data_IF_815664299458
#
_entry.id   IF_815664299458
#
_cell.length_a   1.000
_cell.length_b   1.000
_cell.length_c   1.000
_cell.angle_alpha   90.00
_cell.angle_beta   90.00
_cell.angle_gamma   90.00
#
_symmetry.space_group_name_H-M   'P 1'
#
loop_
_entity.id
_entity.type
_entity.pdbx_description
1 polymer ?
#
# COMPACT_ATOMS: atom_id res chain seq x y z
N UNK A 1 -53.40 4.82 -47.41
CA UNK A 1 -53.34 5.87 -46.43
C UNK A 1 -52.36 5.42 -45.46
N UNK A 2 -51.26 6.35 -45.60
CA UNK A 2 -49.98 6.44 -44.48
C UNK A 2 -50.19 7.50 -43.59
N UNK A 3 -49.44 6.58 -42.02
CA UNK A 3 -49.84 7.66 -41.04
C UNK A 3 -48.03 7.35 -40.54
N UNK A 4 -47.71 9.02 -39.98
CA UNK A 4 -46.19 8.87 -39.45
C UNK A 4 -45.60 8.52 -38.38
N UNK A 5 -44.78 8.21 -38.15
CA UNK A 5 -44.18 8.47 -36.55
C UNK A 5 -42.78 8.54 -37.10
N UNK A 6 -42.29 10.12 -36.61
CA UNK A 6 -41.32 10.43 -36.25
C UNK A 6 -40.74 9.90 -35.45
N UNK A 7 -39.37 9.71 -34.60
CA UNK A 7 -38.57 9.77 -33.75
C UNK A 7 -37.00 10.08 -34.13
N UNK A 8 -36.33 10.63 -34.30
CA UNK A 8 -34.89 11.33 -33.82
C UNK A 8 -33.61 10.16 -34.23
N UNK A 9 -33.15 11.11 -35.35
CA UNK A 9 -31.68 10.29 -35.44
C UNK A 9 -30.91 11.07 -34.08
N UNK A 10 -30.55 10.45 -33.62
CA UNK A 10 -29.37 10.53 -32.98
C UNK A 10 -27.98 10.81 -33.27
N UNK A 11 -27.39 12.01 -33.68
CA UNK A 11 -26.10 12.10 -33.74
C UNK A 11 -25.09 11.64 -33.02
N UNK A 12 -24.54 10.80 -33.00
CA UNK A 12 -23.38 10.36 -32.11
C UNK A 12 -22.04 11.38 -32.75
N UNK A 13 -22.03 12.40 -31.58
CA UNK A 13 -20.64 13.25 -31.74
C UNK A 13 -19.81 12.35 -31.30
N UNK A 14 -19.12 11.41 -31.84
CA UNK A 14 -17.32 10.81 -31.37
C UNK A 14 -16.56 11.90 -31.18
N UNK A 15 -16.68 12.25 -30.46
CA UNK A 15 -15.08 12.99 -30.07
C UNK A 15 -14.11 12.14 -29.69
N UNK A 16 -13.38 12.13 -30.60
CA UNK A 16 -11.79 11.33 -30.24
C UNK A 16 -11.22 12.18 -29.26
N UNK A 17 -11.62 11.85 -28.23
CA UNK A 17 -10.80 11.83 -26.67
C UNK A 17 -9.86 10.72 -26.16
N UNK A 18 -8.71 11.07 -26.46
CA UNK A 18 -8.16 10.07 -25.74
C UNK A 18 -8.29 9.09 -24.73
N UNK A 19 -8.20 8.00 -25.00
CA UNK A 19 -8.79 7.17 -23.72
C UNK A 19 -6.95 6.81 -23.28
N UNK A 20 -7.41 7.97 -21.65
CA UNK A 20 -6.18 7.73 -20.60
C UNK A 20 -6.72 6.29 -20.49
N UNK A 21 -6.14 5.18 -21.03
CA UNK A 21 -6.06 4.02 -19.67
C UNK A 21 -5.44 4.11 -18.47
N UNK A 22 -6.36 4.04 -17.72
CA UNK A 22 -6.00 4.28 -16.15
C UNK A 22 -5.35 2.63 -15.89
N UNK A 23 -4.33 2.48 -15.59
CA UNK A 23 -4.01 1.30 -15.67
C UNK A 23 -4.71 0.25 -14.72
N UNK A 24 -4.86 -1.39 -15.93
CA UNK A 24 -6.04 -1.67 -14.68
C UNK A 24 -5.00 -2.60 -13.71
N UNK A 25 -5.88 -2.63 -12.62
CA UNK A 25 -5.72 -3.18 -11.33
C UNK A 25 -5.15 -4.74 -11.20
N UNK A 26 -4.51 -5.46 -11.17
CA UNK A 26 -4.22 -6.91 -11.08
C UNK A 26 -3.82 -7.34 -9.47
N UNK A 27 -4.35 -8.50 -9.37
CA UNK A 27 -4.36 -9.26 -7.72
C UNK A 27 -3.47 -10.39 -8.66
N UNK A 28 -3.06 -10.71 -7.38
CA UNK A 28 -1.88 -12.35 -7.59
C UNK A 28 -1.50 -12.48 -6.18
N UNK A 29 -1.45 -14.09 -5.59
CA UNK A 29 -1.21 -13.97 -4.21
C UNK A 29 0.15 -15.30 -4.57
N UNK A 30 1.12 -15.29 -3.36
CA UNK A 30 2.24 -16.45 -3.23
C UNK A 30 2.25 -16.32 -1.93
N UNK A 31 3.49 -17.85 -1.56
CA UNK A 31 3.40 -17.74 -0.32
C UNK A 31 5.38 -18.01 -0.37
N UNK A 32 5.74 -17.74 0.78
CA UNK A 32 7.56 -17.89 0.68
C UNK A 32 7.18 -18.36 2.96
N UNK A 33 8.54 -19.16 2.88
CA UNK A 33 8.71 -19.06 4.36
C UNK A 33 9.35 -18.56 5.33
N UNK A 34 8.66 -17.52 5.93
CA UNK A 34 10.12 -16.81 6.59
C UNK A 34 10.84 -16.65 6.93
N UNK A 35 11.98 -16.17 7.24
CA UNK A 35 13.32 -15.98 7.82
C UNK A 35 13.42 -15.51 8.87
N UNK A 36 12.93 -14.49 9.07
CA UNK A 36 12.76 -13.80 10.57
C UNK A 36 11.27 -14.14 11.34
N UNK A 37 10.67 -14.98 11.41
CA UNK A 37 9.44 -15.51 11.85
C UNK A 37 9.34 -16.60 11.63
N UNK A 38 8.81 -17.70 12.74
CA UNK A 38 8.54 -19.23 12.54
C UNK A 38 7.11 -18.87 12.27
N UNK A 39 6.90 -19.24 10.85
CA UNK A 39 5.83 -19.52 10.05
C UNK A 39 5.83 -19.01 8.65
N UNK A 40 4.86 -19.53 7.63
CA UNK A 40 4.95 -19.12 6.03
C UNK A 40 4.27 -17.66 6.24
N UNK A 41 5.14 -16.96 5.44
CA UNK A 41 3.88 -15.70 5.14
C UNK A 41 2.85 -15.86 3.22
N UNK A 42 1.89 -15.70 3.31
CA UNK A 42 0.88 -15.97 2.65
C UNK A 42 1.17 -14.23 1.72
N UNK A 43 1.95 -13.61 0.84
CA UNK A 43 1.58 -12.53 0.37
C UNK A 43 -0.11 -12.12 -0.66
N UNK A 44 -1.04 -11.52 -0.41
CA UNK A 44 -1.88 -10.93 -1.30
C UNK A 44 -1.27 -9.29 -2.20
N UNK A 45 -0.68 -9.22 -3.02
CA UNK A 45 -0.05 -8.34 -3.86
C UNK A 45 -1.50 -8.02 -4.76
N UNK A 46 -2.04 -6.43 -4.54
CA UNK A 46 -2.75 -5.23 -5.47
C UNK A 46 -1.87 -4.00 -5.93
N UNK A 47 -1.88 -4.36 -7.30
CA UNK A 47 -0.78 -3.70 -8.26
C UNK A 47 -1.58 -2.98 -9.40
N UNK A 48 -1.37 -1.92 -9.50
CA UNK A 48 -1.92 -0.96 -10.94
C UNK A 48 -0.58 -0.27 -11.54
N UNK A 49 0.65 -0.81 -11.50
CA UNK A 49 2.04 -0.12 -11.40
C UNK A 49 2.33 -0.20 -13.26
N UNK A 50 1.93 0.25 -14.26
CA UNK A 50 1.95 -0.04 -15.67
C UNK A 50 3.65 -0.05 -15.75
N UNK A 51 4.51 -1.09 -16.45
CA UNK A 51 5.92 -1.03 -17.24
C UNK A 51 6.03 0.24 -17.74
N UNK A 52 7.10 0.85 -16.95
CA UNK A 52 7.95 1.64 -17.41
C UNK A 52 7.59 2.89 -16.49
N UNK A 53 6.95 3.64 -16.01
CA UNK A 53 6.99 4.55 -15.30
C UNK A 53 7.41 4.23 -13.62
N UNK A 54 7.08 3.31 -12.84
CA UNK A 54 7.88 2.54 -12.29
C UNK A 54 8.97 1.77 -12.32
N UNK A 55 10.54 1.43 -12.41
CA UNK A 55 11.10 0.74 -12.35
C UNK A 55 10.78 -0.85 -12.08
N UNK A 56 10.82 -1.87 -13.27
CA UNK A 56 11.24 -3.07 -12.55
C UNK A 56 11.77 -3.23 -11.30
N UNK A 57 11.23 -4.11 -10.35
CA UNK A 57 11.72 -4.06 -9.06
C UNK A 57 12.29 -2.77 -8.88
N UNK A 58 11.79 -1.88 -8.50
CA UNK A 58 11.81 -0.36 -7.60
C UNK A 58 11.92 -0.57 -6.41
N UNK A 59 10.95 -1.55 -6.01
CA UNK A 59 10.58 -1.80 -4.15
C UNK A 59 12.49 -2.58 -3.66
N UNK A 60 12.90 -3.43 -4.89
CA UNK A 60 14.53 -3.92 -4.37
C UNK A 60 15.71 -2.80 -4.52
N UNK A 61 15.40 -2.01 -4.95
CA UNK A 61 16.50 -0.80 -5.16
C UNK A 61 16.70 -0.57 -3.89
N UNK A 62 18.15 0.36 -3.54
CA UNK A 62 18.55 0.40 -2.12
C UNK A 62 17.63 1.89 -1.51
N UNK A 63 17.82 0.89 -0.35
CA UNK A 63 16.98 2.35 0.89
C UNK A 63 18.24 3.48 0.89
N UNK A 64 16.76 4.78 0.99
CA UNK A 64 17.70 5.98 0.55
C UNK A 64 18.76 6.31 1.76
N UNK A 65 19.97 7.04 1.87
CA UNK A 65 20.81 6.86 2.81
C UNK A 65 20.80 8.79 3.02
N UNK A 66 20.60 9.45 3.71
CA UNK A 66 20.91 10.97 3.62
C UNK A 66 22.14 11.07 3.51
N UNK A 67 22.79 12.02 2.69
CA UNK A 67 24.47 11.43 2.42
C UNK A 67 25.04 12.92 3.42
N UNK A 68 24.41 13.52 4.43
CA UNK A 68 24.74 14.69 5.21
C UNK A 68 25.11 16.14 4.33
N UNK A 69 24.70 16.16 2.77
CA UNK A 69 24.25 16.81 2.49
C UNK A 69 22.63 17.73 2.12
N UNK A 70 22.33 18.64 2.51
CA UNK A 70 21.37 19.01 2.05
C UNK A 70 20.53 18.90 1.03
N UNK A 71 19.50 18.09 1.23
CA UNK A 71 18.41 17.84 0.05
C UNK A 71 17.73 18.75 -0.20
N UNK A 72 17.13 19.45 -1.32
CA UNK A 72 15.91 19.55 -1.91
C UNK A 72 14.44 18.43 -1.97
N UNK A 73 14.14 18.71 -0.46
CA UNK A 73 12.79 18.08 0.08
C UNK A 73 12.61 18.25 -1.56
N UNK A 74 11.08 17.44 -1.91
CA UNK A 74 10.67 18.12 -3.40
C UNK A 74 9.12 18.41 -2.96
N UNK A 75 9.15 17.18 -1.57
CA UNK A 75 7.49 17.19 -0.99
C UNK A 75 7.66 15.83 -0.13
N UNK A 76 6.24 16.25 0.58
CA UNK A 76 6.01 15.37 2.01
C UNK A 76 4.82 14.86 0.88
N UNK A 77 4.72 12.99 1.44
CA UNK A 77 3.99 11.91 1.32
C UNK A 77 3.38 12.14 2.56
N UNK A 78 2.44 11.58 2.90
CA UNK A 78 0.75 11.32 3.90
C UNK A 78 0.11 10.76 3.80
N UNK A 79 0.42 9.34 4.06
CA UNK A 79 0.09 8.05 4.44
C UNK A 79 -1.01 8.00 5.53
N UNK A 80 -2.48 8.15 5.28
CA UNK A 80 -3.18 7.61 6.02
C UNK A 80 -3.90 6.51 6.20
N UNK A 81 -4.16 5.42 7.03
CA UNK A 81 -3.95 4.05 7.24
C UNK A 81 -5.77 4.08 8.11
N UNK A 82 -6.48 3.59 7.44
CA UNK A 82 -7.74 3.07 8.15
C UNK A 82 -8.02 1.64 8.11
N UNK A 83 -7.92 1.23 9.22
CA UNK A 83 -7.87 0.05 9.26
C UNK A 83 -9.06 -0.15 10.52
N UNK A 84 -9.77 -1.56 10.74
CA UNK A 84 -11.05 -1.45 11.79
C UNK A 84 -10.63 -1.73 13.19
N UNK A 85 -9.35 -1.30 13.98
CA UNK A 85 -9.12 -0.85 15.06
C UNK A 85 -8.98 0.44 15.68
N UNK A 86 -10.13 0.56 16.99
CA UNK A 86 -10.54 1.75 17.48
C UNK A 86 -9.12 2.08 17.85
N UNK A 87 -7.88 2.19 17.70
CA UNK A 87 -6.47 2.83 18.30
C UNK A 87 -5.99 3.35 16.91
N UNK A 88 -6.16 2.88 15.55
CA UNK A 88 -5.68 3.36 14.60
C UNK A 88 -6.41 4.24 13.39
N UNK A 89 -7.87 4.48 13.74
CA UNK A 89 -8.42 5.58 13.04
C UNK A 89 -7.86 7.10 12.58
N UNK A 90 -7.15 6.90 12.05
CA UNK A 90 -6.28 8.06 11.34
C UNK A 90 -4.75 8.84 12.09
N UNK A 91 -3.89 7.73 11.98
CA UNK A 91 -2.69 7.74 12.33
C UNK A 91 -1.80 8.11 10.98
N UNK A 92 -1.77 9.77 10.54
CA UNK A 92 -0.91 9.81 9.34
C UNK A 92 0.50 9.90 9.35
N UNK A 93 1.46 8.91 8.55
CA UNK A 93 2.23 8.59 8.29
C UNK A 93 3.03 9.32 7.53
N UNK A 94 3.86 10.56 7.93
CA UNK A 94 4.39 11.16 6.85
C UNK A 94 5.77 11.08 6.68
N UNK A 95 6.02 11.06 5.29
CA UNK A 95 7.24 11.00 4.31
C UNK A 95 7.69 11.67 3.14
N UNK A 96 9.11 12.39 3.80
CA UNK A 96 9.45 12.95 2.80
C UNK A 96 10.26 12.08 1.76
N UNK A 97 10.05 12.86 0.92
CA UNK A 97 10.52 12.61 -0.41
C UNK A 97 11.71 13.54 -1.41
N UNK A 98 13.16 13.36 -1.41
CA UNK A 98 14.02 14.26 -2.10
C UNK A 98 13.32 14.08 -3.49
N UNK A 99 13.67 15.25 -4.15
CA UNK A 99 13.60 15.43 -5.72
C UNK A 99 14.22 15.34 -6.41
N UNK A 100 15.52 14.63 -5.70
CA UNK A 100 17.01 14.03 -6.49
C UNK A 100 17.32 12.55 -6.15
N UNK A 101 16.65 11.90 -5.25
CA UNK A 101 16.74 10.46 -5.19
C UNK A 101 17.37 9.75 -5.90
N UNK A 102 17.02 9.93 -7.45
CA UNK A 102 17.48 9.01 -8.63
C UNK A 102 16.78 7.58 -8.26
N UNK A 103 17.49 6.51 -7.80
CA UNK A 103 16.42 5.41 -7.76
C UNK A 103 16.23 4.63 -6.35
N UNK A 104 16.60 5.34 -5.54
CA UNK A 104 16.56 5.15 -3.77
C UNK A 104 14.90 5.42 -3.59
N UNK A 105 15.01 4.85 -2.61
CA UNK A 105 13.36 3.65 -2.18
C UNK A 105 13.98 5.05 -0.59
N UNK A 106 12.64 5.11 -0.41
CA UNK A 106 12.32 5.70 1.12
C UNK A 106 11.37 4.79 1.92
N UNK A 107 12.22 4.62 2.44
CA UNK A 107 11.73 3.29 3.39
C UNK A 107 10.94 3.70 4.93
N UNK A 108 9.61 3.74 5.55
CA UNK A 108 9.34 3.80 6.75
C UNK A 108 8.82 2.47 7.57
N UNK A 109 9.14 2.27 8.35
CA UNK A 109 8.54 0.88 8.86
C UNK A 109 7.65 1.50 10.37
N UNK A 110 6.47 0.77 10.19
CA UNK A 110 5.40 1.26 11.81
C UNK A 110 4.86 -0.23 12.03
N UNK A 111 5.96 -0.33 12.94
CA UNK A 111 5.41 -2.04 13.75
C UNK A 111 4.68 -1.30 14.70
N UNK A 112 3.44 -2.11 15.03
CA UNK A 112 2.89 -2.71 16.28
C UNK A 112 3.09 -3.72 17.39
N UNK A 113 3.53 -3.65 17.98
CA UNK A 113 4.10 -4.83 18.30
C UNK A 113 3.03 -5.84 19.38
N UNK A 114 2.01 -6.49 18.88
CA UNK A 114 0.98 -7.30 19.62
C UNK A 114 1.57 -8.54 20.25
N UNK A 115 1.58 -8.64 21.65
CA UNK A 115 1.90 -9.65 22.44
C UNK A 115 0.14 -10.25 22.21
N UNK A 116 0.46 -11.48 22.55
CA UNK A 116 -0.44 -12.50 22.85
C UNK A 116 -0.15 -13.61 23.47
N UNK A 117 0.06 -14.36 24.64
CA UNK A 117 -0.35 -15.20 25.38
C UNK A 117 -0.71 -16.30 25.39
N UNK A 118 -0.40 -17.69 24.83
CA UNK A 118 -1.22 -18.78 23.91
C UNK A 118 -0.96 -20.26 25.13
N UNK A 119 -1.92 -19.84 25.63
CA UNK A 119 -2.11 -21.40 26.87
C UNK A 119 -3.30 -22.33 26.50
N UNK A 120 -3.02 -23.61 26.29
CA UNK A 120 -4.68 -24.53 26.73
C UNK A 120 -4.67 -24.28 27.95
N UNK A 121 -6.09 -24.02 28.32
CA UNK A 121 -6.86 -24.00 30.20
C UNK A 121 -6.61 -25.38 30.35
N UNK A 122 -6.03 -26.00 31.25
CA UNK A 122 -6.18 -27.18 31.82
C UNK A 122 -5.65 -26.64 33.48
N UNK A 123 -6.87 -27.09 34.11
CA UNK A 123 -7.09 -26.86 35.43
C UNK A 123 -6.53 -26.37 36.25
N UNK A 124 -7.03 -24.75 35.84
CA UNK A 124 -7.00 -23.57 37.10
C UNK A 124 -5.47 -23.00 37.18
N UNK A 125 -4.42 -23.49 36.95
CA UNK A 125 -3.09 -23.28 37.29
C UNK A 125 -2.82 -22.72 35.83
N UNK A 126 -2.74 -20.78 35.89
CA UNK A 126 -2.04 -19.95 34.55
C UNK A 126 -0.90 -20.41 34.18
N UNK A 127 -0.34 -21.40 33.63
CA UNK A 127 0.82 -21.51 32.91
C UNK A 127 1.36 -20.43 32.26
N UNK A 128 2.73 -19.72 32.27
CA UNK A 128 2.89 -18.33 31.86
C UNK A 128 3.23 -19.29 30.25
N UNK A 129 2.40 -19.19 29.36
CA UNK A 129 2.60 -19.47 28.11
C UNK A 129 3.86 -18.80 26.91
N UNK A 130 4.51 -19.27 26.02
CA UNK A 130 4.88 -18.42 25.44
C UNK A 130 4.79 -17.39 24.98
N UNK A 131 5.52 -16.13 24.96
CA UNK A 131 4.89 -14.81 24.23
C UNK A 131 5.10 -15.05 23.16
N UNK A 132 3.79 -15.16 22.08
CA UNK A 132 4.02 -15.01 20.78
C UNK A 132 3.52 -13.64 20.66
N UNK A 133 5.06 -13.20 20.04
CA UNK A 133 4.85 -11.68 19.23
C UNK A 133 4.67 -11.88 18.10
N UNK A 134 3.80 -11.23 17.02
CA UNK A 134 3.24 -11.43 15.75
C UNK A 134 3.28 -9.43 15.57
N UNK A 135 4.35 -9.43 14.72
CA UNK A 135 4.07 -7.56 14.08
C UNK A 135 2.82 -7.59 13.41
N UNK A 136 2.21 -6.65 13.97
CA UNK A 136 1.07 -5.58 12.94
C UNK A 136 1.45 -4.61 12.71
N UNK A 137 1.97 -4.63 11.44
CA UNK A 137 2.90 -3.80 11.21
C UNK A 137 2.78 -3.39 9.23
N UNK A 138 2.91 -1.66 9.65
CA UNK A 138 2.93 -1.14 8.03
C UNK A 138 4.15 -0.94 7.82
N UNK A 139 4.68 -1.41 6.44
CA UNK A 139 5.99 -1.56 6.17
C UNK A 139 5.46 -0.10 4.71
N UNK A 140 6.10 0.83 4.57
CA UNK A 140 5.91 2.06 3.41
C UNK A 140 6.97 2.43 3.19
N UNK A 141 7.32 2.01 1.67
CA UNK A 141 8.12 2.43 0.41
C UNK A 141 7.62 2.99 -0.57
N UNK A 142 8.41 4.50 -1.34
CA UNK A 142 7.83 5.44 -1.84
C UNK A 142 9.20 5.52 -2.69
N UNK A 143 8.98 6.14 -3.77
CA UNK A 143 10.23 6.15 -4.62
C UNK A 143 9.74 6.71 -5.76
N UNK A 144 10.97 7.41 -7.00
CA UNK A 144 10.80 8.03 -8.14
C UNK A 144 10.02 8.88 -7.74
N UNK A 145 10.20 9.94 -7.81
CA UNK A 145 9.19 11.47 -6.98
C UNK A 145 9.11 12.31 -8.54
N UNK A 146 8.75 12.49 -9.15
CA UNK A 146 8.80 12.92 -10.42
C UNK A 146 7.13 13.83 -10.79
N UNK A 147 7.41 15.48 -11.46
CA UNK A 147 6.30 16.28 -11.71
C UNK A 147 6.12 15.93 -13.21
N UNK A 148 4.60 15.40 -13.69
CA UNK A 148 3.87 15.44 -14.88
C UNK A 148 3.20 16.54 -15.38
N UNK A 149 3.64 17.76 -15.67
CA UNK A 149 2.61 18.99 -15.76
C UNK A 149 2.29 19.29 -14.50
N UNK A 150 1.00 19.54 -13.96
CA UNK A 150 0.34 19.88 -12.80
C UNK A 150 0.49 18.71 -11.73
N UNK A 151 0.71 17.70 -12.33
CA UNK A 151 0.49 16.23 -11.04
C UNK A 151 1.61 15.90 -10.72
N UNK A 152 2.01 15.31 -9.21
CA UNK A 152 2.68 14.80 -8.92
C UNK A 152 2.83 13.01 -9.07
N UNK A 153 3.71 12.52 -9.70
CA UNK A 153 3.60 10.87 -9.28
C UNK A 153 5.18 10.07 -8.68
N UNK A 154 4.76 9.02 -8.18
CA UNK A 154 5.31 8.57 -7.54
C UNK A 154 5.01 7.27 -7.49
N UNK A 155 5.74 6.13 -7.04
CA UNK A 155 5.81 4.76 -7.09
C UNK A 155 5.52 4.29 -5.44
N UNK A 156 4.53 3.82 -4.95
CA UNK A 156 3.85 3.85 -3.89
C UNK A 156 3.85 2.47 -3.32
N UNK A 157 4.31 1.78 -2.22
CA UNK A 157 4.38 0.31 -1.89
C UNK A 157 3.98 0.12 -0.55
N UNK A 158 2.96 -0.36 0.08
CA UNK A 158 2.19 -0.49 1.29
C UNK A 158 2.22 -1.86 1.89
N UNK A 159 3.15 -2.56 2.83
CA UNK A 159 2.49 -3.80 3.01
C UNK A 159 2.60 -3.88 4.40
N UNK A 160 1.04 -4.52 4.43
CA UNK A 160 0.80 -4.61 5.73
C UNK A 160 0.72 -6.34 6.12
N UNK A 161 1.43 -6.35 7.24
CA UNK A 161 1.61 -7.68 7.86
C UNK A 161 0.53 -7.77 8.99
N UNK A 162 0.00 -9.15 9.26
CA UNK A 162 -0.64 -9.43 10.12
C UNK A 162 -0.99 -10.81 10.39
N UNK A 163 -1.58 -11.16 11.55
CA UNK A 163 -2.44 -12.73 11.68
C UNK A 163 -3.28 -12.57 11.97
N UNK A 164 -3.96 -13.49 11.26
CA UNK A 164 -5.43 -13.64 11.51
C UNK A 164 -5.94 -14.41 12.51
N UNK A 165 -6.86 -14.11 13.32
CA UNK A 165 -7.20 -14.65 14.57
C UNK A 165 -7.49 -16.43 14.99
N UNK A 166 -7.85 -16.82 13.30
CA UNK A 166 -8.12 -18.13 13.34
C UNK A 166 -6.70 -19.17 13.20
N UNK A 167 -5.83 -18.23 13.05
CA UNK A 167 -4.40 -18.95 12.39
C UNK A 167 -3.74 -19.39 14.03
N UNK A 168 -4.03 -17.92 15.31
CA UNK A 168 -3.34 -18.60 16.61
C UNK A 168 -3.50 -19.85 17.37
N UNK A 169 -4.44 -20.42 16.83
CA UNK A 169 -4.45 -21.75 17.63
C UNK A 169 -3.82 -23.09 16.64
N UNK A 170 -3.07 -22.28 15.43
CA UNK A 170 -2.97 -23.43 14.19
C UNK A 170 -1.54 -23.98 14.41
N UNK A 171 -0.96 -24.94 14.46
CA UNK A 171 0.11 -25.70 14.76
C UNK A 171 1.46 -24.79 14.03
N UNK A 172 0.73 -24.58 12.45
CA UNK A 172 1.58 -23.72 11.54
C UNK A 172 0.73 -22.55 10.78
N UNK A 173 1.57 -21.23 12.34
CA UNK A 173 0.48 -20.51 11.55
C UNK A 173 1.04 -19.63 10.25
N UNK A 174 0.10 -19.10 9.63
CA UNK A 174 0.14 -18.96 8.30
C UNK A 174 -0.22 -16.84 7.97
N UNK A 175 1.12 -16.53 8.67
CA UNK A 175 1.27 -14.84 8.55
C UNK A 175 0.13 -14.39 7.48
N UNK A 176 -0.10 -13.47 7.05
CA UNK A 176 -0.46 -12.62 5.92
C UNK A 176 0.40 -11.31 6.02
N UNK A 177 0.09 -11.09 4.46
CA UNK A 177 0.72 -9.53 4.08
C UNK A 177 0.14 -9.32 2.87
N UNK A 178 -0.77 -8.31 3.30
CA UNK A 178 -1.89 -7.12 2.19
C UNK A 178 -0.72 -6.60 1.49
N UNK A 179 -0.53 -6.50 0.22
CA UNK A 179 0.43 -5.94 -0.42
C UNK A 179 -0.30 -4.82 -1.46
N UNK A 180 -0.18 -3.32 -1.44
CA UNK A 180 -0.33 -2.42 -2.25
C UNK A 180 0.92 -2.00 -3.17
N UNK A 181 0.84 -1.89 -4.27
CA UNK A 181 1.86 -1.47 -5.23
C UNK A 181 1.23 -0.99 -6.06
N UNK A 182 1.49 0.77 -6.33
CA UNK A 182 0.66 1.60 -6.89
C UNK A 182 1.63 2.56 -7.72
N UNK A 183 0.99 2.82 -8.90
CA UNK A 183 1.71 4.48 -9.06
C UNK A 183 0.52 5.69 -8.70
N UNK A 184 1.13 6.42 -7.68
CA UNK A 184 0.23 7.89 -7.63
C UNK A 184 0.21 9.03 -8.79
N UNK A 185 -0.92 9.43 -8.52
CA UNK A 185 -1.00 10.63 -9.62
C UNK A 185 -2.08 11.29 -9.19
N UNK A 186 -1.48 12.90 -8.79
CA UNK A 186 -2.41 13.67 -8.16
C UNK A 186 -1.83 14.89 -8.02
N UNK A 187 -2.69 15.64 -8.11
CA UNK A 187 -2.51 16.90 -7.79
C UNK A 187 -1.49 17.62 -6.45
N UNK A 188 -0.83 18.24 -6.30
CA UNK A 188 -0.53 18.35 -4.92
C UNK A 188 -1.51 18.94 -3.68
N UNK A 189 -1.54 17.94 -2.90
CA UNK A 189 -3.16 18.34 -1.69
C UNK A 189 -4.23 17.83 -2.01
N UNK A 190 -3.98 17.28 -3.43
CA UNK A 190 -5.17 16.06 -3.61
C UNK A 190 -5.00 14.68 -2.58
N UNK A 191 -6.19 14.33 -2.23
CA UNK A 191 -6.01 13.02 -1.38
C UNK A 191 -7.04 12.05 -2.44
N UNK A 192 -6.01 10.87 -2.55
CA UNK A 192 -6.57 9.72 -3.05
C UNK A 192 -7.11 8.69 -1.97
N UNK A 193 -7.86 7.81 -2.37
CA UNK A 193 -8.32 6.32 -1.56
C UNK A 193 -7.78 5.36 -2.56
N UNK A 194 -7.31 4.61 -1.70
CA UNK A 194 -6.64 3.14 -2.33
C UNK A 194 -7.37 2.10 -1.34
N UNK A 195 -7.13 0.66 -1.67
CA UNK A 195 -7.70 -0.41 -0.69
C UNK A 195 -6.25 -1.45 -1.10
N UNK A 196 -5.70 -2.67 -0.17
CA UNK A 196 -5.00 -3.13 0.05
C UNK A 196 -5.12 -4.34 0.87
N UNK A 197 -5.93 -5.44 0.47
CA UNK A 197 -6.91 -6.16 1.18
C UNK A 197 -7.98 -5.59 1.92
N UNK A 198 -7.66 -6.28 3.40
CA UNK A 198 -8.41 -5.91 4.35
C UNK A 198 -8.03 -4.62 4.80
N UNK A 199 -7.58 -3.41 4.46
CA UNK A 199 -7.10 -2.20 5.08
C UNK A 199 -7.25 -0.70 3.60
N UNK A 200 -7.57 -0.09 4.56
CA UNK A 200 -8.08 1.15 3.24
C UNK A 200 -7.03 1.94 3.80
N UNK A 201 -6.68 3.16 2.79
CA UNK A 201 -5.81 4.16 2.70
C UNK A 201 -5.80 5.31 2.26
N UNK A 202 -5.80 6.76 2.76
CA UNK A 202 -6.22 7.55 2.39
C UNK A 202 -4.56 8.05 1.76
N UNK A 203 -3.88 8.91 0.15
CA UNK A 203 -3.01 9.10 0.14
C UNK A 203 -3.06 10.40 -0.25
N UNK A 204 -2.16 11.43 0.41
CA UNK A 204 -1.61 12.46 0.53
C UNK A 204 -0.17 13.22 -0.42
N UNK A 205 -0.26 14.41 -1.60
CA UNK A 205 0.84 14.52 -1.09
C UNK A 205 1.46 15.82 -0.93
N UNK A 206 2.22 16.61 -0.73
CA UNK A 206 2.03 17.86 0.57
C UNK A 206 3.61 18.75 -0.50
N UNK A 207 2.98 19.84 -1.18
CA UNK A 207 4.81 20.34 -1.26
C UNK A 207 5.41 20.98 -0.41
N UNK A 208 6.61 20.89 -0.33
CA UNK A 208 7.68 21.77 1.22
C UNK A 208 8.40 22.53 0.45
#
# INVERSE_FOLDING_TARGET
MFKPLFCYSAILVGLTGCATDLPEYRDWSYEYASKAHSGTVLVTEHTNVPTGQCHDKWRDENPYQPSGVNQTVGFRLEVQIHDQSDETFGEVIAVELPSNQGKDVVIRDFQRTRSLMLSPDSNGIVKQGDLFFFPEGYFLRAAQPKFEGQNLTFCLGVDHTYLPEAELSSVDPKIRMDRLNIRFVGEPGEELEYAAGTVKLTVRAVIL
#
